data_IF_066654683083
#
_entry.id   IF_066654683083
#
_cell.length_a   1.000
_cell.length_b   1.000
_cell.length_c   1.000
_cell.angle_alpha   90.00
_cell.angle_beta   90.00
_cell.angle_gamma   90.00
#
_symmetry.space_group_name_H-M   'P 1'
#
loop_
_entity.id
_entity.type
_entity.pdbx_description
1 polymer ?
#
# COMPACT_ATOMS: atom_id res chain seq x y z
N UNK A 1 -57.95 -11.78 15.64
CA UNK A 1 -57.09 -11.14 14.50
C UNK A 1 -55.83 -11.04 14.60
N UNK A 2 -54.70 -11.44 14.95
CA UNK A 2 -53.29 -11.05 15.05
C UNK A 2 -52.77 -10.58 13.42
N UNK A 3 -52.19 -9.61 13.49
CA UNK A 3 -51.90 -9.39 11.86
C UNK A 3 -50.70 -10.28 11.65
N UNK A 4 -50.47 -10.89 10.15
CA UNK A 4 -49.41 -11.14 9.68
C UNK A 4 -48.13 -10.71 9.63
N UNK A 5 -47.11 -10.65 10.28
CA UNK A 5 -45.89 -10.10 9.77
C UNK A 5 -45.41 -10.67 8.75
N UNK A 6 -45.20 -10.33 7.57
CA UNK A 6 -44.64 -9.81 6.59
C UNK A 6 -42.99 -10.09 6.82
N UNK A 7 -42.36 -11.12 6.56
CA UNK A 7 -41.05 -11.49 6.67
C UNK A 7 -40.18 -10.42 5.31
N UNK A 8 -39.65 -9.70 5.54
CA UNK A 8 -39.21 -8.83 4.65
C UNK A 8 -37.89 -10.24 4.38
N UNK A 9 -37.63 -10.81 3.44
CA UNK A 9 -36.54 -11.29 3.07
C UNK A 9 -34.99 -10.27 3.07
N UNK A 10 -34.50 -10.27 3.21
CA UNK A 10 -32.85 -9.95 3.32
C UNK A 10 -32.75 -9.58 2.04
N UNK A 11 -32.98 -8.51 1.71
CA UNK A 11 -32.24 -7.65 0.72
C UNK A 11 -30.82 -7.91 0.45
N UNK A 12 -30.30 -8.53 -0.61
CA UNK A 12 -29.58 -8.97 -1.44
C UNK A 12 -28.70 -7.52 -1.63
N UNK A 13 -27.55 -7.71 -0.41
CA UNK A 13 -26.93 -6.02 -0.46
C UNK A 13 -25.92 -6.76 -1.55
N UNK A 14 -26.46 -5.29 -2.33
CA UNK A 14 -25.66 -5.18 -3.98
C UNK A 14 -24.20 -5.55 -3.36
N UNK A 15 -23.25 -5.81 -4.19
CA UNK A 15 -21.80 -5.60 -3.83
C UNK A 15 -21.59 -4.83 -5.49
N UNK A 16 -20.88 -3.43 -5.10
CA UNK A 16 -19.70 -3.19 -6.83
C UNK A 16 -19.03 -4.48 -7.12
N UNK A 17 -19.34 -4.77 -8.16
CA UNK A 17 -18.74 -5.55 -8.51
C UNK A 17 -18.17 -5.00 -9.73
N UNK A 18 -17.06 -5.87 -10.62
CA UNK A 18 -16.78 -5.44 -11.89
C UNK A 18 -17.57 -5.35 -12.99
N UNK A 19 -18.30 -6.21 -13.17
CA UNK A 19 -19.58 -6.39 -14.29
C UNK A 19 -20.51 -4.80 -13.53
N UNK A 20 -20.85 -4.73 -12.38
CA UNK A 20 -21.78 -3.78 -11.93
C UNK A 20 -21.32 -2.44 -12.13
N UNK A 21 -19.98 -2.21 -11.99
CA UNK A 21 -19.15 -0.75 -12.26
C UNK A 21 -19.02 -0.79 -13.85
N UNK A 22 -18.77 -1.68 -14.65
CA UNK A 22 -19.28 -1.37 -16.31
C UNK A 22 -20.97 -1.24 -16.42
N UNK A 23 -21.42 -2.00 -15.94
CA UNK A 23 -22.94 -1.49 -16.78
C UNK A 23 -22.82 0.19 -16.19
N UNK A 24 -23.13 0.39 -14.94
CA UNK A 24 -22.79 1.83 -14.30
C UNK A 24 -22.08 2.89 -14.82
N UNK A 25 -21.47 2.66 -16.02
CA UNK A 25 -19.87 3.32 -16.23
C UNK A 25 -20.46 2.88 -18.12
N UNK A 26 -21.53 2.09 -18.24
CA UNK A 26 -21.75 2.26 -19.65
C UNK A 26 -21.05 1.38 -20.69
N UNK A 27 -20.05 0.64 -19.80
CA UNK A 27 -18.74 0.21 -21.30
C UNK A 27 -19.14 -1.56 -20.99
N UNK A 28 -18.78 -2.28 -22.05
CA UNK A 28 -18.57 -3.98 -22.17
C UNK A 28 -16.97 -4.26 -22.16
N UNK A 29 -16.33 -3.45 -21.61
CA UNK A 29 -14.84 -3.88 -21.43
C UNK A 29 -14.19 -2.82 -20.15
N UNK A 30 -13.45 -3.32 -18.99
CA UNK A 30 -13.33 -2.59 -18.02
C UNK A 30 -12.01 -1.46 -18.69
N UNK A 31 -11.16 -2.06 -19.86
CA UNK A 31 -10.18 -1.51 -20.62
C UNK A 31 -10.61 0.34 -21.11
N UNK A 32 -12.33 0.68 -21.17
CA UNK A 32 -12.74 1.82 -21.69
C UNK A 32 -13.13 2.54 -20.96
N UNK A 33 -13.40 1.97 -19.46
CA UNK A 33 -13.81 2.62 -18.36
C UNK A 33 -13.07 4.00 -17.89
N UNK A 34 -11.27 3.83 -18.60
CA UNK A 34 -11.13 5.81 -17.86
C UNK A 34 -11.54 6.57 -18.46
N UNK A 35 -12.13 6.39 -19.94
CA UNK A 35 -12.17 7.41 -20.95
C UNK A 35 -13.66 7.65 -20.65
N UNK A 36 -14.39 6.69 -20.33
CA UNK A 36 -15.97 6.42 -20.26
C UNK A 36 -15.91 7.58 -18.99
N UNK A 37 -15.43 7.28 -17.65
CA UNK A 37 -15.55 7.59 -16.50
C UNK A 37 -15.35 9.14 -16.66
N UNK A 38 -14.34 9.88 -17.25
CA UNK A 38 -13.85 11.15 -17.52
C UNK A 38 -14.81 12.18 -18.34
N UNK A 39 -15.34 11.23 -19.33
CA UNK A 39 -16.38 12.18 -20.06
C UNK A 39 -17.44 12.59 -19.57
N UNK A 40 -17.91 11.70 -17.88
CA UNK A 40 -19.21 11.58 -17.66
C UNK A 40 -18.80 12.90 -16.40
N UNK A 41 -17.38 12.71 -15.80
CA UNK A 41 -17.10 13.46 -14.75
C UNK A 41 -17.17 15.26 -15.47
N UNK A 42 -16.29 15.52 -16.55
CA UNK A 42 -16.53 16.86 -17.23
C UNK A 42 -18.14 17.70 -16.87
N UNK A 43 -19.24 16.74 -16.57
CA UNK A 43 -20.39 17.55 -16.75
C UNK A 43 -21.42 16.84 -15.67
N UNK A 44 -21.58 18.03 -14.89
CA UNK A 44 -21.99 18.29 -13.36
C UNK A 44 -22.87 17.24 -13.55
N UNK A 45 -24.11 17.37 -14.37
CA UNK A 45 -25.36 16.47 -14.28
C UNK A 45 -24.97 15.05 -14.63
N UNK A 46 -24.30 14.43 -15.64
CA UNK A 46 -24.05 13.56 -15.49
C UNK A 46 -22.86 12.85 -14.14
N UNK A 47 -22.60 13.60 -13.77
CA UNK A 47 -21.41 13.25 -12.82
C UNK A 47 -22.34 13.07 -11.56
N UNK A 48 -23.10 13.99 -11.15
CA UNK A 48 -24.03 13.27 -10.02
C UNK A 48 -25.02 12.19 -10.01
N UNK A 49 -25.79 12.34 -11.49
CA UNK A 49 -26.36 11.09 -11.63
C UNK A 49 -25.80 9.77 -11.56
N UNK A 50 -24.30 9.91 -11.98
CA UNK A 50 -23.46 8.48 -11.84
C UNK A 50 -23.15 8.02 -10.55
N UNK A 51 -22.84 9.62 -9.55
CA UNK A 51 -23.23 9.69 -7.93
C UNK A 51 -24.46 9.05 -7.45
N UNK A 52 -25.38 8.97 -7.51
CA UNK A 52 -26.72 8.44 -7.17
C UNK A 52 -26.93 7.04 -7.23
N UNK A 53 -26.30 6.58 -8.52
CA UNK A 53 -26.14 5.35 -8.81
C UNK A 53 -25.56 5.07 -8.02
N UNK A 54 -24.04 5.36 -7.78
CA UNK A 54 -23.22 4.19 -6.83
C UNK A 54 -23.68 4.38 -5.31
N UNK A 55 -24.20 5.45 -5.14
CA UNK A 55 -24.51 5.51 -3.99
C UNK A 55 -25.72 4.48 -3.31
N UNK A 56 -26.64 4.21 -4.21
CA UNK A 56 -27.75 3.55 -4.08
C UNK A 56 -27.28 1.92 -4.11
N UNK A 57 -26.20 1.84 -3.80
CA UNK A 57 -25.79 0.43 -4.12
C UNK A 57 -24.22 0.15 -3.06
N UNK A 58 -23.63 1.30 -2.39
CA UNK A 58 -22.58 1.52 -1.98
C UNK A 58 -22.57 2.67 -1.04
N UNK A 59 -22.77 2.85 0.52
CA UNK A 59 -22.48 4.38 0.89
C UNK A 59 -21.25 3.89 1.87
N UNK A 60 -20.98 3.02 2.20
CA UNK A 60 -19.21 3.65 3.04
C UNK A 60 -18.37 4.01 2.31
N UNK A 61 -18.44 5.10 2.35
CA UNK A 61 -17.43 6.39 1.88
C UNK A 61 -15.81 5.78 2.19
N UNK A 62 -15.59 5.30 3.47
CA UNK A 62 -14.58 4.76 3.96
C UNK A 62 -13.34 4.16 3.20
N UNK A 63 -13.37 4.17 2.04
CA UNK A 63 -12.52 3.14 1.14
C UNK A 63 -12.26 3.57 -0.04
N UNK A 64 -11.66 3.00 -0.81
CA UNK A 64 -11.52 3.23 -2.30
C UNK A 64 -12.59 1.71 -3.29
N UNK A 65 -13.51 2.67 -3.34
CA UNK A 65 -14.64 1.63 -4.47
C UNK A 65 -13.99 1.12 -5.81
N UNK A 66 -13.04 1.59 -6.41
CA UNK A 66 -12.08 0.88 -7.48
C UNK A 66 -11.36 0.53 -7.28
N UNK A 67 -10.74 -0.17 -6.39
CA UNK A 67 -9.33 -0.78 -5.41
C UNK A 67 -9.57 -2.55 -6.71
N UNK A 68 -10.35 -2.86 -5.84
CA UNK A 68 -10.59 -4.10 -6.65
C UNK A 68 -10.30 -4.39 -7.90
N UNK A 69 -11.95 -3.16 -8.88
CA UNK A 69 -11.93 -3.13 -10.44
C UNK A 69 -10.76 -2.77 -10.96
N UNK A 70 -9.72 -1.92 -10.32
CA UNK A 70 -8.63 -1.40 -10.92
C UNK A 70 -7.46 -2.71 -10.79
N UNK A 71 -7.55 -3.63 -9.80
CA UNK A 71 -6.49 -4.62 -9.21
C UNK A 71 -6.82 -6.03 -10.96
N UNK A 72 -8.19 -6.05 -10.67
CA UNK A 72 -8.72 -7.17 -11.72
C UNK A 72 -8.35 -6.60 -13.54
N UNK A 73 -8.60 -5.62 -13.53
CA UNK A 73 -7.96 -5.11 -15.04
C UNK A 73 -6.55 -5.24 -15.65
N UNK A 74 -5.97 -4.75 -14.41
CA UNK A 74 -4.31 -5.21 -14.46
C UNK A 74 -3.90 -6.57 -13.95
N UNK A 75 -4.41 -7.67 -14.77
CA UNK A 75 -3.70 -9.19 -14.78
C UNK A 75 -2.10 -9.24 -14.95
N UNK A 76 -2.18 -8.19 -16.15
CA UNK A 76 -0.98 -8.35 -17.08
C UNK A 76 0.14 -7.50 -15.99
N UNK A 77 0.02 -7.66 -14.61
CA UNK A 77 1.07 -6.94 -13.61
C UNK A 77 2.52 -7.30 -13.64
N UNK A 78 3.23 -7.82 -14.72
CA UNK A 78 4.66 -8.32 -14.70
C UNK A 78 5.11 -7.06 -15.59
N UNK A 79 4.36 -5.78 -15.87
CA UNK A 79 5.33 -4.89 -16.82
C UNK A 79 5.19 -3.80 -15.48
N UNK A 80 4.15 -2.83 -15.07
CA UNK A 80 3.74 -2.01 -14.20
C UNK A 80 4.31 -1.85 -12.72
N UNK A 81 4.32 -3.04 -11.85
CA UNK A 81 4.74 -2.92 -10.51
C UNK A 81 3.91 -1.85 -9.65
N UNK A 82 2.50 -1.80 -9.87
CA UNK A 82 1.73 -1.12 -9.18
C UNK A 82 0.63 -1.75 -8.23
N UNK A 83 1.58 -1.51 -7.11
CA UNK A 83 1.24 -2.61 -5.38
C UNK A 83 -0.13 -1.82 -4.49
N UNK A 84 -1.19 -1.70 -5.02
CA UNK A 84 -2.18 -1.18 -4.23
C UNK A 84 -1.81 -1.14 -2.64
N UNK A 85 -2.54 0.13 -2.15
CA UNK A 85 -2.06 0.07 -0.56
C UNK A 85 -3.65 -0.75 0.06
N UNK A 86 -3.06 -1.64 0.87
CA UNK A 86 -4.24 -2.14 1.46
C UNK A 86 -4.90 -1.16 2.80
N UNK A 87 -5.65 -0.81 2.99
CA UNK A 87 -6.47 -0.14 3.97
C UNK A 87 -5.90 -0.28 5.07
N UNK A 88 -5.85 -1.14 5.82
CA UNK A 88 -4.87 -1.46 7.17
C UNK A 88 -3.64 -0.63 7.20
N UNK A 89 -2.69 -0.52 5.83
CA UNK A 89 -1.46 0.24 6.03
C UNK A 89 -1.91 1.58 5.98
N UNK A 90 -2.98 1.89 4.92
CA UNK A 90 -3.65 3.57 4.78
C UNK A 90 -4.02 3.70 6.35
N UNK A 91 -4.61 3.20 7.09
CA UNK A 91 -5.18 3.31 8.56
C UNK A 91 -3.64 3.69 9.34
N UNK A 92 -2.57 2.90 9.03
CA UNK A 92 -1.56 3.47 10.01
C UNK A 92 -1.03 4.79 9.72
N UNK A 93 -0.48 4.93 8.28
CA UNK A 93 0.20 6.00 7.84
C UNK A 93 -0.95 7.84 8.31
N UNK A 94 -2.48 7.37 8.06
CA UNK A 94 -2.95 8.23 8.39
C UNK A 94 -2.88 8.77 9.74
N UNK A 95 -2.94 7.50 10.75
CA UNK A 95 -2.68 8.07 12.02
C UNK A 95 -1.33 8.40 12.85
N UNK A 96 -0.16 8.15 11.42
CA UNK A 96 0.61 8.35 12.06
C UNK A 96 0.86 10.76 11.29
N UNK A 97 0.04 10.76 10.95
CA UNK A 97 0.28 11.88 10.61
C UNK A 97 -1.20 12.96 10.74
N UNK A 98 -1.33 12.37 12.04
CA UNK A 98 -2.45 13.28 12.71
C UNK A 98 -3.37 13.78 11.90
N UNK A 99 -4.04 15.04 12.68
CA UNK A 99 -4.93 16.10 11.78
C UNK A 99 -4.18 17.09 11.05
N UNK A 100 -4.75 17.25 9.84
CA UNK A 100 -4.08 18.33 8.92
C UNK A 100 -4.91 19.23 8.25
N UNK A 101 -4.37 20.19 8.02
CA UNK A 101 -5.49 20.91 6.99
C UNK A 101 -5.37 20.75 5.70
N UNK A 102 -4.02 20.26 5.51
CA UNK A 102 -3.77 20.26 4.00
C UNK A 102 -2.87 18.86 4.11
N UNK A 103 -3.16 17.88 2.83
CA UNK A 103 -2.26 17.16 3.00
C UNK A 103 -2.56 16.88 1.23
N UNK A 104 -0.82 16.23 1.05
CA UNK A 104 0.08 16.22 -0.69
C UNK A 104 -0.50 14.14 -0.50
N UNK A 105 -0.91 13.76 -1.68
CA UNK A 105 -0.45 12.48 -1.67
C UNK A 105 0.22 12.22 -3.07
N UNK A 106 1.77 11.83 -2.86
CA UNK A 106 2.40 11.55 -4.36
C UNK A 106 2.29 10.06 -4.55
N UNK A 107 1.84 10.15 -5.77
CA UNK A 107 1.60 8.52 -6.83
C UNK A 107 0.29 8.01 -6.13
N UNK A 108 -0.53 9.05 -5.95
CA UNK A 108 -1.86 8.70 -5.78
C UNK A 108 -3.18 7.38 -6.36
N UNK A 109 -2.54 6.92 -7.26
CA UNK A 109 -3.11 6.15 -7.48
C UNK A 109 -4.62 6.46 -8.12
N UNK A 110 -5.57 5.72 -7.47
CA UNK A 110 -7.07 5.70 -7.29
C UNK A 110 -7.30 6.60 -6.05
N UNK A 111 -6.98 6.81 -5.16
CA UNK A 111 -6.89 7.93 -4.37
C UNK A 111 -6.96 7.12 -2.75
N UNK A 112 -6.65 5.58 -2.63
CA UNK A 112 -7.23 4.94 -1.38
C UNK A 112 -6.22 6.03 -0.14
N UNK A 113 -5.07 6.27 -0.34
CA UNK A 113 -4.40 6.78 1.15
C UNK A 113 -5.48 8.30 1.44
N UNK A 114 -5.64 9.19 0.22
CA UNK A 114 -5.92 10.09 0.30
C UNK A 114 -7.24 10.02 1.09
N UNK A 115 -8.37 8.98 0.41
CA UNK A 115 -9.48 9.17 1.37
C UNK A 115 -9.92 8.34 2.71
N UNK A 116 -8.37 7.52 2.89
CA UNK A 116 -8.30 7.03 4.12
C UNK A 116 -7.92 8.24 5.28
N UNK A 117 -6.87 9.06 4.82
CA UNK A 117 -6.47 10.58 5.80
C UNK A 117 -8.18 10.98 5.60
N UNK A 118 -8.67 11.30 4.72
CA UNK A 118 -10.03 12.17 4.92
C UNK A 118 -10.90 11.67 6.01
N UNK A 119 -10.59 10.16 5.95
CA UNK A 119 -12.12 9.42 6.46
C UNK A 119 -11.57 9.41 8.51
N UNK A 120 -10.32 9.30 8.34
CA UNK A 120 -9.98 9.27 9.76
C UNK A 120 -9.79 10.91 10.21
N UNK A 121 -9.55 11.81 9.53
CA UNK A 121 -9.59 13.28 10.02
C UNK A 121 -10.78 13.65 10.52
N UNK A 122 -12.04 13.01 10.63
CA UNK A 122 -13.41 12.84 10.63
C UNK A 122 -14.50 13.37 9.45
N UNK A 123 -14.06 13.31 8.16
CA UNK A 123 -14.31 13.87 6.93
C UNK A 123 -14.09 15.54 6.93
N UNK A 124 -13.56 16.22 7.04
CA UNK A 124 -13.39 17.06 7.13
C UNK A 124 -13.77 18.10 5.68
N UNK A 125 -14.92 18.87 5.22
CA UNK A 125 -15.09 19.86 4.11
C UNK A 125 -14.15 21.08 3.56
N UNK A 126 -13.15 21.50 5.17
CA UNK A 126 -12.64 22.49 4.49
C UNK A 126 -11.07 22.19 4.32
N UNK A 127 -10.33 21.40 4.62
CA UNK A 127 -9.40 20.62 4.66
C UNK A 127 -8.79 20.19 2.64
N UNK A 128 -7.78 20.71 2.58
CA UNK A 128 -7.39 20.35 1.22
C UNK A 128 -6.36 19.21 0.68
N UNK A 129 -6.81 18.45 -0.43
CA UNK A 129 -6.10 17.74 -0.59
C UNK A 129 -5.23 17.84 -2.31
N UNK A 130 -4.17 17.40 -2.09
CA UNK A 130 -3.11 17.77 -3.41
C UNK A 130 -2.91 16.36 -3.84
N UNK A 131 -3.67 15.92 -4.87
CA UNK A 131 -2.88 14.47 -5.09
C UNK A 131 -2.28 14.94 -6.87
N UNK A 132 -1.08 14.17 -6.95
CA UNK A 132 -0.63 13.46 -7.92
C UNK A 132 -0.20 12.22 -8.40
N UNK A 133 -0.60 12.08 -9.97
CA UNK A 133 -0.73 10.80 -10.42
C UNK A 133 -0.58 11.04 -11.71
N UNK A 134 0.49 9.74 -12.16
CA UNK A 134 1.07 9.64 -14.13
C UNK A 134 0.05 9.10 -14.56
N UNK A 135 -0.58 8.23 -14.12
CA UNK A 135 -1.31 7.31 -14.58
C UNK A 135 -2.34 7.82 -15.47
N UNK A 136 -2.77 8.15 -16.62
CA UNK A 136 -3.88 8.45 -17.59
C UNK A 136 -5.14 7.69 -17.12
N UNK A 137 -4.91 6.42 -16.90
CA UNK A 137 -6.01 5.14 -16.26
C UNK A 137 -6.76 5.34 -14.86
N UNK A 138 -5.26 6.06 -14.00
CA UNK A 138 -6.31 5.82 -12.44
C UNK A 138 -6.42 7.31 -12.36
N UNK A 139 -6.37 8.09 -12.62
CA UNK A 139 -6.50 9.85 -12.86
C UNK A 139 -8.09 9.64 -13.17
N UNK A 140 -8.89 9.21 -14.00
CA UNK A 140 -10.24 9.14 -13.43
C UNK A 140 -11.15 8.56 -12.74
N UNK A 141 -10.79 7.70 -12.21
CA UNK A 141 -11.20 7.12 -10.77
C UNK A 141 -10.40 8.35 -9.77
N UNK A 142 -9.54 8.29 -9.63
CA UNK A 142 -8.96 8.78 -8.14
C UNK A 142 -10.13 10.47 -8.75
N UNK A 143 -10.49 11.15 -9.16
CA UNK A 143 -10.98 12.24 -9.66
C UNK A 143 -12.54 11.83 -9.21
N UNK A 144 -13.47 10.83 -9.36
CA UNK A 144 -14.74 10.22 -8.89
C UNK A 144 -14.48 9.95 -7.29
N UNK A 145 -13.49 9.65 -7.10
CA UNK A 145 -13.52 8.99 -5.78
C UNK A 145 -13.56 10.03 -4.67
N UNK A 146 -12.68 11.43 -5.32
CA UNK A 146 -12.61 12.57 -4.59
C UNK A 146 -14.27 13.68 -4.57
N UNK A 147 -14.80 13.53 -5.78
CA UNK A 147 -15.71 14.09 -6.33
C UNK A 147 -17.14 13.48 -5.34
N UNK A 148 -17.23 12.46 -5.74
CA UNK A 148 -18.30 11.65 -4.85
C UNK A 148 -17.93 12.31 -3.07
N UNK A 149 -17.28 12.22 -2.39
CA UNK A 149 -16.93 12.70 -1.17
C UNK A 149 -16.85 14.13 -0.65
N UNK A 150 -16.99 14.89 -1.80
CA UNK A 150 -17.70 16.15 -1.74
C UNK A 150 -15.98 16.88 -1.24
N UNK A 151 -14.85 16.20 -1.71
CA UNK A 151 -13.48 16.59 -1.02
C UNK A 151 -13.18 17.98 -2.03
N UNK A 152 -12.58 19.08 -1.32
CA UNK A 152 -11.69 19.93 -1.76
C UNK A 152 -10.25 19.44 -2.33
N UNK A 153 -10.34 19.66 -4.01
CA UNK A 153 -8.96 18.88 -3.87
C UNK A 153 -8.26 19.70 -5.09
N UNK A 154 -7.28 19.31 -5.43
CA UNK A 154 -6.32 19.65 -6.69
C UNK A 154 -5.70 17.99 -7.15
N UNK A 155 -5.83 17.67 -8.38
CA UNK A 155 -5.05 16.76 -9.24
C UNK A 155 -4.15 17.18 -10.01
N UNK A 156 -2.71 17.24 -9.67
CA UNK A 156 -1.52 17.21 -10.84
C UNK A 156 -1.69 15.50 -11.43
N UNK A 157 -2.27 15.58 -13.11
CA UNK A 157 -2.43 14.50 -13.25
C UNK A 157 -0.84 14.85 -14.33
N UNK A 158 0.30 14.15 -14.32
CA UNK A 158 1.46 14.15 -14.38
C UNK A 158 2.70 13.29 -13.84
N UNK A 159 4.09 13.68 -14.10
CA UNK A 159 4.96 13.27 -13.21
C UNK A 159 5.37 13.89 -12.30
N UNK A 160 5.63 13.90 -11.28
CA UNK A 160 6.10 13.97 -9.94
C UNK A 160 7.51 14.31 -9.90
N UNK A 161 8.33 13.54 -10.62
CA UNK A 161 9.78 13.51 -10.33
C UNK A 161 10.31 13.92 -11.09
N UNK A 162 9.82 14.29 -12.37
CA UNK A 162 10.60 14.99 -13.62
C UNK A 162 9.63 16.82 -13.91
N UNK A 163 8.52 16.38 -12.72
CA UNK A 163 7.95 17.86 -12.89
C UNK A 163 7.09 18.15 -14.56
N UNK A 164 7.34 17.50 -15.11
CA UNK A 164 6.33 17.36 -16.00
C UNK A 164 4.96 17.20 -15.78
N UNK A 165 4.18 18.27 -16.30
CA UNK A 165 2.33 18.25 -15.78
C UNK A 165 1.97 18.23 -17.03
N UNK A 166 0.89 17.45 -17.47
CA UNK A 166 0.28 17.48 -18.22
C UNK A 166 -1.66 17.78 -18.51
N UNK A 167 -1.77 17.78 -17.13
CA UNK A 167 -3.03 18.49 -16.46
C UNK A 167 -3.53 18.86 -14.95
N UNK A 168 -3.99 19.58 -15.05
CA UNK A 168 -4.23 20.39 -13.42
C UNK A 168 -5.69 20.30 -13.43
N UNK A 169 -6.50 19.62 -12.46
CA UNK A 169 -7.93 19.42 -12.07
C UNK A 169 -8.34 20.12 -10.62
N UNK A 170 -8.77 20.51 -10.88
CA UNK A 170 -9.87 21.65 -9.58
C UNK A 170 -11.37 20.74 -8.96
N UNK A 171 -10.83 20.26 -8.11
CA UNK A 171 -12.33 19.63 -7.32
C UNK A 171 -13.12 20.55 -6.39
N UNK A 172 -14.10 21.47 -6.28
CA UNK A 172 -14.88 22.11 -5.41
C UNK A 172 -16.44 21.55 -5.55
N UNK A 173 -17.13 21.59 -4.31
CA UNK A 173 -18.61 21.46 -4.54
C UNK A 173 -18.92 20.70 -5.84
N UNK A 174 -18.26 19.52 -5.30
CA UNK A 174 -19.09 17.94 -6.58
C UNK A 174 -18.71 18.75 -7.53
N UNK A 175 -18.22 19.69 -8.54
CA UNK A 175 -17.65 19.95 -9.55
C UNK A 175 -16.29 19.93 -10.08
N UNK A 176 -15.69 19.35 -11.39
CA UNK A 176 -14.88 19.34 -11.92
C UNK A 176 -14.61 20.32 -12.61
N UNK A 177 -13.39 20.97 -13.01
CA UNK A 177 -12.55 21.93 -13.58
C UNK A 177 -11.28 21.59 -13.59
N UNK A 178 -10.82 21.88 -15.19
CA UNK A 178 -9.53 21.61 -15.77
C UNK A 178 -8.88 23.17 -15.68
N UNK A 179 -7.63 23.05 -14.73
CA UNK A 179 -7.23 24.68 -14.58
C UNK A 179 -6.10 24.56 -15.29
N UNK A 180 -4.96 25.81 -15.91
CA UNK A 180 -4.36 25.95 -16.11
C UNK A 180 -3.20 26.98 -15.76
N UNK A 181 -3.87 27.32 -14.41
CA UNK A 181 -2.92 28.16 -13.48
C UNK A 181 -2.21 27.20 -12.46
N UNK A 182 -1.42 27.82 -11.99
CA UNK A 182 0.02 27.32 -10.75
C UNK A 182 -0.81 26.84 -9.45
N UNK A 183 -0.25 25.97 -9.28
CA UNK A 183 -0.89 25.65 -8.31
C UNK A 183 -1.35 26.47 -6.78
N UNK A 184 -2.26 26.02 -6.21
CA UNK A 184 -2.48 27.85 -5.14
C UNK A 184 -1.58 26.85 -3.91
N UNK A 185 -1.57 25.58 -3.78
CA UNK A 185 -0.84 25.11 -2.54
C UNK A 185 0.85 24.96 -2.38
N UNK A 186 1.75 25.27 -2.32
CA UNK A 186 3.06 25.00 -2.31
C UNK A 186 4.04 24.06 -1.56
N UNK A 187 3.41 24.66 -0.21
CA UNK A 187 3.78 23.75 1.07
C UNK A 187 2.40 23.11 1.65
N UNK A 188 2.28 21.68 2.23
CA UNK A 188 1.53 20.96 2.52
C UNK A 188 1.92 20.85 4.46
N UNK A 189 0.67 20.51 5.01
CA UNK A 189 0.67 20.32 7.03
C UNK A 189 1.28 18.48 6.74
N UNK A 190 0.31 17.77 5.60
CA UNK A 190 1.02 16.51 5.62
C UNK A 190 1.43 15.97 4.18
N UNK A 191 1.93 14.49 4.58
CA UNK A 191 2.16 14.02 2.91
C UNK A 191 2.05 12.76 3.64
N UNK A 192 0.94 12.09 2.59
CA UNK A 192 1.19 10.65 2.66
C UNK A 192 1.58 10.14 0.66
N UNK A 193 2.52 8.93 1.09
CA UNK A 193 2.78 8.36 -0.22
C UNK A 193 3.21 6.84 -0.04
N UNK A 194 2.68 5.96 -1.05
CA UNK A 194 2.58 4.71 -1.25
C UNK A 194 3.20 4.65 -2.62
N UNK A 195 5.08 5.17 -2.94
CA UNK A 195 4.90 4.93 -4.36
C UNK A 195 5.22 3.50 -4.98
N UNK A 196 5.37 3.64 -6.60
CA UNK A 196 6.06 2.56 -6.85
C UNK A 196 7.02 1.78 -6.40
N UNK A 197 7.76 0.90 -6.01
CA UNK A 197 8.71 0.28 -5.37
C UNK A 197 9.93 0.25 -6.43
N UNK A 198 10.73 0.27 -6.47
CA UNK A 198 12.00 0.11 -7.05
C UNK A 198 11.28 1.07 -8.82
N UNK A 199 10.61 1.68 -9.02
CA UNK A 199 10.97 2.37 -10.29
C UNK A 199 12.12 3.03 -11.36
N UNK A 200 11.70 2.66 -12.00
CA UNK A 200 13.23 3.57 -13.44
C UNK A 200 12.75 4.92 -13.02
N UNK A 201 13.39 5.70 -13.29
CA UNK A 201 13.12 7.47 -13.29
C UNK A 201 13.96 7.95 -13.79
N UNK A 202 14.62 8.92 -14.56
CA UNK A 202 15.00 9.72 -14.93
C UNK A 202 15.81 10.63 -14.03
N UNK A 203 17.02 10.33 -13.44
CA UNK A 203 18.29 10.93 -12.88
C UNK A 203 18.95 11.68 -13.69
N UNK A 204 18.67 12.60 -14.49
CA UNK A 204 19.48 13.50 -15.19
C UNK A 204 20.12 14.30 -13.99
N UNK A 205 21.45 14.55 -14.45
CA UNK A 205 22.41 15.18 -13.56
C UNK A 205 21.96 16.67 -13.48
N UNK A 206 21.45 17.32 -14.28
CA UNK A 206 20.27 18.35 -14.10
C UNK A 206 19.72 18.89 -12.77
N UNK A 207 19.15 17.58 -12.27
CA UNK A 207 18.58 17.30 -11.16
C UNK A 207 19.23 17.55 -9.86
N UNK A 208 20.44 17.72 -9.74
CA UNK A 208 20.68 18.78 -9.04
C UNK A 208 20.90 19.63 -8.44
N UNK A 209 20.81 20.21 -9.48
CA UNK A 209 20.45 21.76 -9.33
C UNK A 209 18.82 22.22 -8.61
N UNK A 210 17.74 21.19 -8.72
CA UNK A 210 16.54 20.87 -8.55
C UNK A 210 17.14 21.35 -6.98
N UNK A 211 16.32 22.30 -6.31
CA UNK A 211 15.96 22.30 -4.99
C UNK A 211 15.66 21.50 -4.15
N UNK A 212 14.66 20.29 -4.71
CA UNK A 212 13.96 19.29 -4.28
C UNK A 212 15.37 18.11 -3.84
N UNK A 213 16.59 18.12 -4.36
CA UNK A 213 17.70 17.28 -4.50
C UNK A 213 18.83 17.64 -4.23
N UNK A 214 19.22 19.04 -4.77
CA UNK A 214 20.61 19.41 -4.46
C UNK A 214 20.66 19.87 -3.10
N UNK A 215 20.38 19.75 -1.74
CA UNK A 215 20.72 19.34 -0.61
C UNK A 215 21.60 18.24 -0.06
N UNK A 216 21.19 16.93 -1.20
CA UNK A 216 21.62 15.61 -0.57
C UNK A 216 22.82 15.47 -1.59
N UNK A 217 23.49 16.02 -2.14
CA UNK A 217 24.43 15.93 -3.37
C UNK A 217 24.41 14.81 -4.03
N UNK A 218 23.70 13.57 -4.02
CA UNK A 218 23.10 12.33 -4.94
C UNK A 218 22.00 12.54 -4.88
N UNK A 219 21.84 11.98 -6.32
CA UNK A 219 20.14 12.38 -7.22
C UNK A 219 19.99 10.04 -6.41
N UNK A 220 19.00 9.61 -6.21
CA UNK A 220 18.74 8.11 -6.29
C UNK A 220 19.39 7.68 -7.76
N UNK A 221 19.43 5.80 -7.34
CA UNK A 221 19.63 5.67 -8.62
C UNK A 221 18.48 5.30 -9.47
N UNK A 222 19.16 5.73 -10.92
CA UNK A 222 18.17 5.53 -12.01
C UNK A 222 16.99 4.17 -11.50
N UNK A 223 17.68 3.25 -11.28
CA UNK A 223 16.64 1.48 -11.21
C UNK A 223 15.87 1.79 -10.34
N UNK A 224 16.10 2.94 -8.98
CA UNK A 224 15.67 3.00 -7.61
C UNK A 224 14.67 4.27 -7.50
N UNK A 225 13.77 4.84 -7.82
CA UNK A 225 13.23 6.05 -7.52
C UNK A 225 12.73 6.15 -5.87
N UNK A 226 12.86 5.18 -5.30
CA UNK A 226 12.37 5.35 -3.96
C UNK A 226 12.71 6.66 -3.17
N UNK A 227 14.15 7.10 -3.15
CA UNK A 227 14.60 8.26 -2.41
C UNK A 227 14.04 9.23 -2.78
N UNK A 228 13.80 9.41 -4.28
CA UNK A 228 13.33 10.02 -5.24
C UNK A 228 11.98 10.92 -4.88
N UNK A 229 11.12 10.22 -4.93
CA UNK A 229 9.91 10.54 -3.91
C UNK A 229 9.77 10.95 -2.95
N UNK A 230 10.49 10.33 -2.25
CA UNK A 230 10.88 10.24 -0.47
C UNK A 230 11.32 11.71 -0.97
N UNK A 231 12.11 12.33 -1.42
CA UNK A 231 12.43 13.84 -1.01
C UNK A 231 11.78 14.47 -1.91
N UNK A 232 10.84 14.15 -2.91
CA UNK A 232 9.85 15.13 -3.51
C UNK A 232 8.76 15.49 -2.74
N UNK A 233 8.33 14.36 -1.62
CA UNK A 233 7.23 14.80 -0.83
C UNK A 233 7.93 15.67 0.13
N UNK A 234 9.04 15.48 0.73
CA UNK A 234 9.84 16.00 1.88
C UNK A 234 9.84 17.41 1.39
N UNK A 235 10.10 17.54 0.29
CA UNK A 235 10.47 19.25 -0.37
C UNK A 235 8.77 19.72 0.01
N UNK A 236 7.73 19.21 -0.19
CA UNK A 236 6.64 19.82 -0.41
C UNK A 236 6.20 20.02 1.24
N UNK A 237 6.81 19.42 2.02
CA UNK A 237 6.42 19.93 3.41
C UNK A 237 6.57 21.05 4.04
N UNK A 238 5.45 21.60 4.60
CA UNK A 238 6.03 23.02 5.81
C UNK A 238 6.73 22.68 6.83
N UNK A 239 7.07 23.48 7.41
CA UNK A 239 8.39 23.20 8.33
C UNK A 239 7.60 22.60 9.39
N UNK A 240 6.71 22.94 10.14
CA UNK A 240 5.74 21.99 10.84
C UNK A 240 5.14 20.99 10.59
N UNK A 241 5.55 20.17 9.32
CA UNK A 241 4.41 19.18 8.77
C UNK A 241 5.25 18.12 9.11
N UNK A 242 4.59 16.86 8.49
CA UNK A 242 4.52 15.31 8.90
C UNK A 242 4.65 14.40 7.39
N UNK A 243 5.38 13.39 6.86
CA UNK A 243 5.44 12.66 5.95
C UNK A 243 5.79 11.64 6.11
N UNK A 244 4.55 10.50 5.82
CA UNK A 244 4.43 9.09 6.25
C UNK A 244 4.57 8.83 4.60
N UNK A 245 5.82 7.41 4.43
CA UNK A 245 6.00 6.95 3.33
C UNK A 245 6.14 5.07 3.44
N UNK A 246 5.43 4.70 2.72
CA UNK A 246 5.83 3.07 2.95
C UNK A 246 7.14 3.54 1.57
N UNK A 247 7.72 2.14 1.84
CA UNK A 247 8.93 2.08 0.81
C UNK A 247 9.75 0.63 1.54
N UNK A 248 10.42 0.25 0.15
CA UNK A 248 10.86 -1.34 0.76
C UNK A 248 11.80 -1.40 1.31
N UNK A 249 11.67 -2.27 2.69
CA UNK A 249 12.68 -2.47 3.54
C UNK A 249 14.68 -2.34 3.09
N UNK A 250 15.02 -2.70 1.67
CA UNK A 250 16.28 -2.22 1.39
C UNK A 250 16.54 -1.09 1.69
N UNK A 251 15.62 0.15 1.22
CA UNK A 251 15.99 1.60 1.65
C UNK A 251 17.12 2.01 3.19
N UNK A 252 16.82 1.12 3.81
CA UNK A 252 16.91 0.89 5.41
C UNK A 252 18.63 0.97 5.23
N UNK A 253 19.13 0.24 4.26
CA UNK A 253 20.54 -0.55 4.25
C UNK A 253 21.46 -0.75 2.97
N UNK A 254 20.45 -0.29 1.94
CA UNK A 254 21.59 0.00 0.60
C UNK A 254 22.62 1.41 0.57
N UNK A 255 23.51 0.72 0.07
CA UNK A 255 24.51 2.06 -0.02
C UNK A 255 24.68 3.06 -1.33
N UNK A 256 25.74 3.51 -1.24
CA UNK A 256 26.09 4.33 -2.76
C UNK A 256 25.42 5.48 -2.59
N UNK A 257 24.75 6.08 -3.32
CA UNK A 257 23.98 6.98 -3.55
C UNK A 257 22.64 6.83 -2.51
N UNK A 258 22.26 6.41 -2.14
CA UNK A 258 21.36 6.07 -1.45
C UNK A 258 21.53 6.10 0.24
N UNK A 259 22.49 5.22 0.32
CA UNK A 259 23.27 5.40 1.53
C UNK A 259 23.85 6.88 2.15
N UNK A 260 24.27 7.65 0.81
CA UNK A 260 24.49 9.21 0.81
C UNK A 260 23.25 10.11 1.42
N UNK A 261 21.90 9.92 0.46
CA UNK A 261 20.81 10.82 1.12
C UNK A 261 20.57 10.39 2.27
N UNK A 262 20.29 8.52 2.68
CA UNK A 262 19.87 8.69 4.09
C UNK A 262 20.66 9.34 5.51
N UNK A 263 21.73 9.30 4.90
CA UNK A 263 23.48 10.25 5.46
C UNK A 263 22.68 11.25 6.68
N UNK A 264 22.53 12.00 5.08
CA UNK A 264 21.99 13.29 4.60
C UNK A 264 20.62 14.00 5.79
N UNK A 265 19.78 13.28 5.77
CA UNK A 265 18.78 12.90 6.21
C UNK A 265 18.62 12.79 7.92
N UNK A 266 19.55 12.07 8.42
CA UNK A 266 20.05 11.23 9.60
C UNK A 266 20.40 12.77 10.55
N UNK A 267 21.44 13.46 9.56
CA UNK A 267 22.53 14.34 10.33
C UNK A 267 21.44 15.33 10.06
N UNK A 268 20.28 15.53 9.35
CA UNK A 268 19.22 16.98 9.46
C UNK A 268 18.32 16.92 10.52
N UNK A 269 18.15 15.67 10.99
CA UNK A 269 17.34 14.80 11.89
C UNK A 269 16.25 14.92 11.17
N UNK A 270 15.66 14.97 10.20
CA UNK A 270 14.58 14.74 9.35
C UNK A 270 13.86 13.17 9.84
N UNK A 271 14.64 12.24 9.58
CA UNK A 271 13.85 10.73 10.11
C UNK A 271 13.48 11.12 11.16
N UNK A 272 11.97 10.95 11.69
CA UNK A 272 11.94 10.74 12.70
C UNK A 272 11.36 9.20 13.59
N UNK A 273 10.60 8.52 12.61
CA UNK A 273 10.47 6.83 12.43
C UNK A 273 11.08 6.34 11.48
N UNK A 274 11.47 4.98 12.38
CA UNK A 274 11.04 3.71 10.96
C UNK A 274 10.01 2.54 11.53
N UNK A 275 9.33 2.22 10.93
CA UNK A 275 8.17 0.98 11.35
C UNK A 275 8.55 0.07 10.59
N UNK A 276 9.13 -1.06 10.70
CA UNK A 276 8.83 -2.36 9.89
C UNK A 276 7.27 -3.30 9.68
N UNK A 277 6.68 -3.24 8.55
CA UNK A 277 5.54 -3.95 8.48
C UNK A 277 5.74 -5.32 8.33
N UNK A 278 4.79 -6.20 8.25
CA UNK A 278 4.85 -7.43 8.25
C UNK A 278 4.90 -7.89 6.70
N UNK A 279 5.27 -9.03 6.26
CA UNK A 279 5.53 -9.49 4.79
C UNK A 279 4.54 -9.62 4.43
N UNK A 280 3.39 -9.90 2.85
CA UNK A 280 2.57 -10.43 2.14
C UNK A 280 1.44 -9.44 2.78
N UNK A 281 1.64 -8.29 3.23
CA UNK A 281 0.66 -7.61 3.03
C UNK A 281 0.09 -6.68 2.02
N UNK A 282 0.93 -6.29 1.04
CA UNK A 282 0.31 -5.84 -0.58
C UNK A 282 0.12 -7.36 -1.69
N UNK A 283 -0.84 -6.77 -2.05
CA UNK A 283 -1.16 -7.77 -3.42
C UNK A 283 -0.51 -7.65 -4.09
N UNK A 284 0.17 -8.99 -4.39
CA UNK A 284 1.35 -9.29 -5.47
C UNK A 284 2.83 -9.15 -5.17
N UNK A 285 3.06 -8.87 -3.99
CA UNK A 285 4.23 -9.08 -3.25
C UNK A 285 5.05 -9.64 -1.98
N UNK A 286 5.27 -10.04 -1.95
CA UNK A 286 5.83 -10.82 -0.20
C UNK A 286 6.95 -9.86 0.24
N UNK A 287 7.05 -8.56 -0.67
CA UNK A 287 8.63 -7.99 -0.10
C UNK A 287 8.57 -6.89 1.68
N UNK A 288 9.14 -7.49 2.24
CA UNK A 288 8.99 -6.61 3.48
C UNK A 288 8.72 -5.36 3.48
N UNK A 289 7.79 -4.64 3.81
CA UNK A 289 7.76 -2.85 3.60
C UNK A 289 8.16 -2.45 5.07
N UNK A 290 8.63 -0.83 4.70
CA UNK A 290 8.45 0.11 5.96
C UNK A 290 7.93 1.03 6.04
N UNK A 291 7.26 1.46 6.54
CA UNK A 291 6.94 2.82 6.93
C UNK A 291 7.71 4.45 7.67
N UNK A 292 8.36 5.16 6.70
CA UNK A 292 9.18 5.80 7.08
C UNK A 292 8.79 7.04 7.74
N UNK A 293 8.91 7.64 8.97
CA UNK A 293 8.19 9.04 8.85
C UNK A 293 9.20 10.11 8.95
N UNK A 294 8.73 11.53 8.24
CA UNK A 294 10.34 12.37 8.31
C UNK A 294 8.83 13.26 8.74
N UNK A 295 9.80 14.66 9.66
CA UNK A 295 9.62 15.88 9.85
C UNK A 295 10.77 16.75 9.90
N UNK A 296 10.77 18.30 9.63
CA UNK A 296 11.03 19.07 9.69
C UNK A 296 11.02 19.89 10.87
N UNK A 297 12.61 20.69 11.16
CA UNK A 297 12.89 21.68 12.64
C UNK A 297 12.97 20.74 13.34
N UNK A 298 13.06 19.57 13.66
CA UNK A 298 12.97 18.68 14.72
C UNK A 298 13.98 19.46 15.76
N UNK A 299 13.60 19.08 17.26
CA UNK A 299 15.13 19.61 18.33
C UNK A 299 16.30 18.21 18.71
N UNK A 300 15.81 17.29 17.99
CA UNK A 300 16.57 15.98 18.31
C UNK A 300 16.94 15.21 16.98
N UNK A 301 17.71 14.61 16.94
CA UNK A 301 18.07 13.52 16.02
C UNK A 301 17.93 12.02 16.19
N UNK A 302 16.94 11.58 17.45
CA UNK A 302 17.10 10.23 18.04
C UNK A 302 16.30 10.06 16.78
N UNK A 303 15.72 8.45 16.59
CA UNK A 303 14.74 7.96 15.87
C UNK A 303 14.14 6.56 16.26
N UNK A 304 12.84 6.51 16.37
CA UNK A 304 12.14 5.66 16.66
C UNK A 304 11.93 4.44 16.49
N UNK A 305 12.87 3.05 16.30
CA UNK A 305 12.28 1.85 15.99
C UNK A 305 11.31 1.26 16.46
N UNK A 306 10.45 0.67 15.15
CA UNK A 306 9.57 -0.17 15.20
C UNK A 306 9.53 -1.51 15.02
N UNK A 307 9.97 -2.70 15.42
CA UNK A 307 9.15 -4.04 14.69
C UNK A 307 7.84 -4.83 14.71
N UNK A 308 7.01 -4.18 13.57
CA UNK A 308 5.83 -4.71 13.31
C UNK A 308 5.08 -6.40 12.76
N UNK A 309 6.60 -6.57 11.69
CA UNK A 309 6.72 -7.32 11.59
C UNK A 309 6.21 -8.70 11.91
N UNK A 310 5.73 -8.96 13.06
CA UNK A 310 4.95 -10.25 13.77
C UNK A 310 3.42 -10.25 14.07
N UNK A 311 2.93 -8.74 13.56
CA UNK A 311 1.90 -8.46 14.02
C UNK A 311 1.00 -8.62 12.97
N UNK A 312 0.50 -9.57 12.55
CA UNK A 312 -0.62 -9.72 11.70
C UNK A 312 -1.61 -10.94 11.89
N UNK A 313 -2.51 -10.97 10.89
CA UNK A 313 -3.26 -11.69 10.77
C UNK A 313 -3.25 -12.91 9.69
N UNK A 314 -3.10 -14.05 10.10
CA UNK A 314 -2.93 -15.03 8.42
C UNK A 314 -4.11 -15.22 7.75
N UNK A 315 -4.27 -14.48 6.57
CA UNK A 315 -5.56 -14.63 5.46
C UNK A 315 -4.52 -15.77 4.63
N UNK A 316 -5.67 -16.07 3.65
CA UNK A 316 -5.26 -17.06 2.45
C UNK A 316 -4.54 -16.56 1.62
N UNK A 317 -4.37 -15.65 0.75
CA UNK A 317 -3.23 -14.59 -0.59
C UNK A 317 -2.85 -13.45 0.26
N UNK A 318 -3.05 -13.08 1.44
CA UNK A 318 -2.54 -11.83 2.09
C UNK A 318 -2.71 -11.48 3.80
N UNK A 319 -1.56 -11.45 4.32
CA UNK A 319 -1.76 -11.19 5.68
C UNK A 319 -2.45 -9.72 5.82
N UNK A 320 -2.82 -9.15 7.02
CA UNK A 320 -3.91 -7.76 7.46
C UNK A 320 -3.41 -7.57 8.60
N UNK A 321 -3.46 -6.19 8.99
CA UNK A 321 -3.36 -5.34 10.61
C UNK A 321 -5.01 -5.75 10.91
N UNK A 322 -5.10 -5.95 12.34
CA UNK A 322 -6.46 -5.75 12.80
C UNK A 322 -6.04 -4.58 13.78
N UNK A 323 -7.41 -3.80 13.92
CA UNK A 323 -7.27 -2.65 14.96
C UNK A 323 -6.28 -2.94 15.77
N UNK A 324 -6.34 -4.13 16.49
CA UNK A 324 -5.55 -4.09 17.62
C UNK A 324 -3.82 -4.03 17.12
N UNK A 325 -3.08 -4.18 16.55
CA UNK A 325 -2.20 -4.11 15.74
C UNK A 325 -1.57 -2.95 15.12
N UNK A 326 -3.19 -2.41 14.83
CA UNK A 326 -2.64 -0.66 14.30
C UNK A 326 -2.48 0.21 15.35
N UNK A 327 -3.13 0.12 16.52
CA UNK A 327 -3.58 0.46 17.66
C UNK A 327 -1.99 0.74 18.59
N UNK A 328 -1.57 -0.88 18.62
CA UNK A 328 -0.15 -0.84 18.81
C UNK A 328 1.27 -0.43 18.64
N UNK A 329 1.41 -0.20 17.30
CA UNK A 329 1.78 0.38 16.46
C UNK A 329 1.48 1.97 16.88
N UNK A 330 0.68 2.63 16.85
CA UNK A 330 0.40 3.96 16.71
C UNK A 330 0.85 4.79 18.53
N UNK A 331 0.06 3.93 19.07
CA UNK A 331 0.73 4.14 20.65
C UNK A 331 2.17 4.34 20.85
N UNK A 332 2.91 3.05 20.27
CA UNK A 332 4.24 3.11 20.60
C UNK A 332 5.19 3.65 19.79
N UNK A 333 4.38 4.04 18.25
CA UNK A 333 4.42 5.64 18.02
C UNK A 333 5.09 6.67 18.64
N UNK A 334 4.01 6.83 19.23
CA UNK A 334 3.39 8.54 19.97
C UNK A 334 3.96 8.28 21.46
N UNK A 335 3.84 7.44 22.09
CA UNK A 335 4.75 7.31 23.60
C UNK A 335 6.28 7.39 23.20
N UNK A 336 6.77 6.57 22.17
CA UNK A 336 8.42 6.84 21.87
C UNK A 336 9.16 6.43 22.78
N UNK A 337 8.78 5.39 23.53
CA UNK A 337 9.20 4.10 24.50
C UNK A 337 9.99 3.06 24.07
N UNK A 338 11.02 2.49 24.77
CA UNK A 338 11.44 1.09 24.48
C UNK A 338 10.69 0.35 24.71
N UNK A 339 10.20 -0.78 24.20
CA UNK A 339 9.76 -2.00 24.62
C UNK A 339 10.32 -3.23 23.89
N UNK A 340 10.62 -4.08 24.84
CA UNK A 340 11.71 -5.29 24.68
C UNK A 340 10.82 -6.10 23.47
N UNK A 341 12.05 -6.34 22.27
CA UNK A 341 11.80 -7.38 21.33
C UNK A 341 10.87 -6.52 19.97
N UNK A 342 10.58 -5.24 20.46
CA UNK A 342 9.51 -4.82 19.42
C UNK A 342 9.58 -3.39 19.23
N UNK A 343 9.97 -2.52 20.26
CA UNK A 343 10.85 -0.70 19.72
C UNK A 343 11.59 -0.11 20.61
N UNK A 344 12.50 0.62 19.69
CA UNK A 344 13.92 1.15 20.73
C UNK A 344 14.20 2.60 19.67
N UNK A 345 14.43 3.33 20.94
CA UNK A 345 14.33 5.05 21.07
C UNK A 345 15.82 5.07 20.64
N UNK A 346 15.86 4.55 18.76
CA UNK A 346 17.80 4.85 18.82
C UNK A 346 18.28 6.28 19.06
N UNK A 347 19.70 7.22 19.52
CA UNK A 347 20.06 7.80 19.89
C UNK A 347 20.95 8.42 18.36
N UNK A 348 21.24 9.36 18.13
CA UNK A 348 22.14 9.66 17.09
C UNK A 348 23.64 9.29 17.11
N UNK A 349 24.18 9.05 17.84
CA UNK A 349 25.33 8.49 18.42
C UNK A 349 25.46 7.15 18.09
N UNK A 350 24.16 6.35 18.59
CA UNK A 350 24.02 5.16 18.42
C UNK A 350 23.61 4.61 16.93
N UNK A 351 23.17 5.45 16.07
CA UNK A 351 22.91 5.37 14.88
C UNK A 351 24.31 5.67 13.83
N UNK A 352 24.78 6.61 14.27
CA UNK A 352 26.64 6.59 13.75
C UNK A 352 27.21 5.86 13.73
N UNK A 353 27.44 5.40 14.91
CA UNK A 353 27.91 3.45 15.51
C UNK A 353 27.63 2.65 14.39
N UNK A 354 26.26 2.22 14.00
CA UNK A 354 25.78 1.61 12.88
C UNK A 354 26.06 2.19 11.35
N UNK A 355 27.01 3.26 11.56
CA UNK A 355 27.40 3.59 9.83
C UNK A 355 26.10 3.76 9.41
N UNK A 356 24.88 4.69 9.75
CA UNK A 356 23.91 5.58 9.43
C UNK A 356 22.96 4.27 8.56
N UNK A 357 23.04 2.76 9.15
CA UNK A 357 22.40 1.40 8.67
C UNK A 357 21.16 1.93 9.61
N UNK A 358 19.97 1.85 8.97
CA UNK A 358 18.64 1.88 9.68
C UNK A 358 18.03 0.52 9.71
N UNK A 359 18.73 -0.58 9.10
CA UNK A 359 18.33 -1.98 9.27
C UNK A 359 17.40 -2.41 11.13
N UNK A 360 16.71 -2.41 10.83
CA UNK A 360 15.57 -2.46 11.92
C UNK A 360 16.29 -4.10 13.00
N UNK A 361 16.49 -5.26 12.55
CA UNK A 361 17.08 -5.87 13.69
C UNK A 361 18.48 -5.35 14.44
N UNK A 362 18.98 -4.26 13.97
CA UNK A 362 20.56 -3.42 14.47
C UNK A 362 20.36 -3.07 16.19
N UNK A 363 18.64 -2.45 16.25
CA UNK A 363 18.51 -1.56 16.80
C UNK A 363 17.12 -2.10 17.95
N UNK A 364 16.06 -3.44 17.41
CA UNK A 364 15.12 -4.20 17.95
C UNK A 364 15.67 -5.88 17.94
N UNK A 365 16.29 -6.21 18.81
CA UNK A 365 16.78 -7.57 18.89
C UNK A 365 15.31 -8.10 19.35
N UNK A 366 14.97 -8.79 17.87
CA UNK A 366 13.79 -9.64 17.82
C UNK A 366 14.26 -11.46 18.28
N UNK A 367 15.51 -11.61 18.39
CA UNK A 367 16.00 -12.69 18.96
C UNK A 367 15.06 -13.36 20.00
N UNK A 368 15.17 -14.51 19.60
CA UNK A 368 14.28 -15.62 20.33
C UNK A 368 14.69 -17.24 20.12
N UNK A 369 15.50 -17.30 21.35
CA UNK A 369 15.94 -18.53 21.48
C UNK A 369 15.02 -20.16 21.23
N UNK A 370 15.78 -20.38 19.96
CA UNK A 370 14.66 -21.44 20.06
C UNK A 370 14.54 -22.46 20.96
N UNK A 371 13.11 -23.28 21.60
CA UNK A 371 13.26 -24.39 22.47
C UNK A 371 14.12 -25.63 21.44
N UNK A 372 15.12 -26.02 22.43
CA UNK A 372 15.95 -27.17 21.93
C UNK A 372 15.22 -27.95 21.67
N UNK A 373 15.14 -28.59 20.17
CA UNK A 373 14.14 -29.39 19.46
C UNK A 373 14.46 -30.93 20.26
N UNK A 374 13.73 -31.46 20.91
CA UNK A 374 13.58 -32.62 21.78
C UNK A 374 13.75 -33.64 20.47
N UNK A 375 14.62 -34.52 20.66
CA UNK A 375 15.16 -35.20 19.21
C UNK A 375 14.17 -36.57 19.28
N UNK A 376 13.34 -37.38 20.40
CA UNK A 376 12.52 -38.42 20.89
C UNK A 376 11.19 -37.91 20.51
N UNK A 377 11.00 -36.60 20.16
CA UNK A 377 9.68 -35.92 19.94
C UNK A 377 9.57 -35.82 18.83
N UNK A 378 10.61 -35.24 17.70
CA UNK A 378 10.69 -34.94 16.04
C UNK A 378 10.94 -36.51 16.03
N UNK A 379 11.66 -37.54 16.09
CA UNK A 379 11.59 -39.06 15.64
C UNK A 379 10.07 -39.92 15.54
N UNK A 380 8.98 -38.87 16.63
CA UNK A 380 7.69 -39.54 16.43
C UNK A 380 7.21 -38.92 15.86
N UNK A 381 7.19 -37.73 15.92
CA UNK A 381 6.61 -37.07 14.83
C UNK A 381 6.94 -37.41 13.12
N UNK A 382 8.05 -37.87 12.85
CA UNK A 382 9.05 -38.07 11.41
C UNK A 382 8.19 -39.40 11.40
N UNK A 383 7.80 -40.51 12.18
CA UNK A 383 7.57 -41.92 12.39
C UNK A 383 5.88 -41.92 11.93
N UNK A 384 5.10 -40.79 12.34
CA UNK A 384 3.61 -40.44 12.17
C UNK A 384 3.62 -39.77 10.62
N UNK A 385 4.39 -38.73 10.26
CA UNK A 385 4.25 -38.76 8.93
C UNK A 385 4.48 -39.45 8.21
N UNK A 386 5.46 -39.98 8.52
CA UNK A 386 5.53 -41.42 7.24
C UNK A 386 4.12 -42.45 7.46
N UNK A 387 3.96 -43.01 8.26
CA UNK A 387 2.94 -43.76 8.61
C UNK A 387 1.45 -43.06 8.10
N UNK A 388 1.02 -41.48 7.79
CA UNK A 388 0.52 -40.97 7.64
C UNK A 388 0.72 -41.03 5.44
N UNK A 389 1.67 -40.46 5.14
CA UNK A 389 2.02 -40.73 3.37
C UNK A 389 1.98 -42.13 3.31
N UNK A 390 2.30 -42.92 3.93
CA UNK A 390 2.10 -44.13 3.51
C UNK A 390 0.71 -45.05 3.46
N UNK A 391 -0.25 -44.03 4.00
CA UNK A 391 -1.54 -44.48 3.84
C UNK A 391 -1.96 -44.16 3.24
N UNK A 392 -1.94 -42.61 2.74
CA UNK A 392 -2.38 -42.05 1.34
C UNK A 392 -1.64 -42.32 0.12
N UNK A 393 -0.38 -42.37 0.36
CA UNK A 393 0.21 -43.25 -1.16
C UNK A 393 -0.80 -45.00 -1.16
N UNK A 394 -1.19 -45.60 -0.41
CA UNK A 394 -1.92 -46.65 -0.51
C UNK A 394 -3.44 -46.62 -1.12
N UNK A 395 -3.73 -45.07 -0.32
CA UNK A 395 -5.36 -44.71 -0.63
C UNK A 395 -5.17 -44.63 -2.46
N UNK A 396 -3.86 -43.72 -2.72
CA UNK A 396 -3.80 -42.92 -4.09
C UNK A 396 -3.52 -44.50 -5.07
N UNK A 397 -2.86 -45.03 -4.96
CA UNK A 397 -2.94 -46.34 -5.77
C UNK A 397 -4.06 -47.25 -6.10
N UNK A 398 -5.13 -47.16 -4.94
CA UNK A 398 -6.74 -47.75 -5.08
C UNK A 398 -6.99 -46.90 -5.99
N UNK A 399 -7.24 -45.72 -5.75
CA UNK A 399 -7.77 -44.63 -6.76
C UNK A 399 -7.64 -44.92 -7.67
N UNK A 400 -6.21 -45.09 -8.27
CA UNK A 400 -5.72 -45.27 -9.71
C UNK A 400 -6.25 -46.72 -10.22
N UNK A 401 -6.27 -47.55 -9.57
CA UNK A 401 -6.93 -49.14 -9.96
C UNK A 401 -8.15 -48.76 -10.41
N UNK A 402 -9.27 -47.49 -9.33
CA UNK A 402 -10.76 -47.24 -10.07
C UNK A 402 -11.03 -46.87 -11.00
N UNK A 403 -9.91 -46.22 -11.62
CA UNK A 403 -9.80 -45.29 -12.92
C UNK A 403 -10.27 -46.11 -14.23
N UNK A 404 -11.23 -45.99 -14.90
CA UNK A 404 -11.30 -46.37 -16.21
C UNK A 404 -10.75 -45.83 -17.50
N UNK A 405 -9.64 -46.44 -18.23
CA UNK A 405 -8.93 -45.16 -19.04
C UNK A 405 -9.21 -46.45 -20.50
N UNK A 406 -9.05 -45.21 -21.53
CA UNK A 406 -9.62 -45.88 -22.64
C UNK A 406 -8.16 -45.85 -23.84
N UNK A 407 -7.16 -45.51 -22.95
CA UNK A 407 -5.81 -44.67 -24.40
C UNK A 407 -4.57 -46.16 -23.65
N UNK A 408 -3.71 -46.90 -24.82
CA UNK A 408 -2.75 -47.41 -23.95
C UNK A 408 -1.48 -46.79 -22.91
N UNK A 409 -1.93 -45.23 -23.75
CA UNK A 409 -0.56 -44.36 -23.34
C UNK A 409 -0.97 -44.01 -21.74
N UNK A 410 -2.43 -43.94 -21.53
CA UNK A 410 -2.87 -43.66 -20.26
C UNK A 410 -2.93 -45.24 -19.10
N UNK A 411 -2.99 -45.99 -19.47
CA UNK A 411 -2.47 -47.37 -19.24
C UNK A 411 -1.21 -47.24 -18.32
N UNK A 412 -0.24 -47.06 -19.46
CA UNK A 412 1.32 -46.94 -19.19
C UNK A 412 1.46 -45.72 -18.20
N UNK A 413 0.91 -44.82 -18.28
CA UNK A 413 1.30 -43.49 -17.23
C UNK A 413 0.17 -43.83 -15.77
N UNK A 414 -0.46 -44.54 -15.27
CA UNK A 414 -1.06 -45.20 -14.49
C UNK A 414 -0.17 -46.23 -13.82
N UNK A 415 0.73 -47.36 -14.77
CA UNK A 415 1.40 -48.15 -13.75
C UNK A 415 2.40 -47.48 -13.81
N UNK A 416 3.14 -46.96 -14.56
CA UNK A 416 4.43 -45.83 -14.00
C UNK A 416 4.34 -45.12 -12.23
N UNK A 417 3.01 -44.37 -12.50
CA UNK A 417 2.33 -43.84 -11.39
C UNK A 417 2.59 -44.52 -10.04
N UNK A 418 2.11 -45.70 -10.14
CA UNK A 418 1.79 -47.25 -9.07
C UNK A 418 2.83 -47.08 -8.74
N UNK A 419 4.18 -48.01 -9.71
CA UNK A 419 5.18 -48.27 -9.45
C UNK A 419 6.10 -46.98 -8.76
N UNK A 420 6.45 -45.66 -8.79
CA UNK A 420 6.72 -45.02 -8.12
C UNK A 420 6.07 -44.97 -6.75
N UNK A 421 5.26 -45.14 -6.36
CA UNK A 421 4.21 -44.84 -5.31
C UNK A 421 4.79 -46.52 -4.35
N UNK A 422 4.68 -47.33 -4.83
CA UNK A 422 5.08 -48.44 -3.90
C UNK A 422 6.22 -48.77 -4.02
N UNK A 423 7.35 -48.17 -4.43
CA UNK A 423 8.81 -48.01 -4.64
C UNK A 423 9.76 -46.83 -4.00
N UNK A 424 8.64 -45.69 -3.39
CA UNK A 424 9.52 -44.78 -2.82
C UNK A 424 9.30 -44.67 -1.15
#
# INVERSE_FOLDING_TARGET
MRPHKKLFAPLKTMKLTTEKINELLGVDDAYKAPEALMNILKNKDTARNLFDNFLAIETDLSFDWFHEYFQEEHADRKQKKQDFTPNSVGKVLSLILDHSESTLDVAAGTGGLTIKKWWNDGQPTNNEYLCEELSDRAVPFLLFNLMIRGMKAQVIHGDSLSGVTKKVYKISDYELTEINEELAIEKVDAVISNPPYSAKWDASPTLLDDPRFSHYEKLAPKTKADFAFLLHGFYRLKDSGTMAIVLPHGVLFRGAAEGVIRKKLLEDGSIDAVIGLPANLFFGTSIPTVVIVLKKNRQTRDVMFIDSSKEFEKGKNQNSLSDDHINKIINTYKERKDIEKYAHLASYDEITENDFNLNIPRFVDTFEEEEPINPFELLADIRKTNEELAKAEKELVSMLDELVVDTDESRALIQATKEVLENG
#
